data_IF_139334199943
#
_entry.id   IF_139334199943
#
_cell.length_a   1.000
_cell.length_b   1.000
_cell.length_c   1.000
_cell.angle_alpha   90.00
_cell.angle_beta   90.00
_cell.angle_gamma   90.00
#
_symmetry.space_group_name_H-M   'P 1'
#
loop_
_entity.id
_entity.type
_entity.pdbx_description
1 polymer ?
#
# COMPACT_ATOMS: atom_id res chain seq x y z
N UNK A 1 6.67 -24.95 0.89
CA UNK A 1 7.42 -24.33 1.93
C UNK A 1 6.69 -24.50 3.30
N UNK A 2 7.14 -24.59 3.96
CA UNK A 2 5.87 -24.83 5.86
C UNK A 2 6.42 -23.42 6.02
N UNK A 3 5.43 -22.41 7.01
CA UNK A 3 5.43 -21.43 7.61
C UNK A 3 6.63 -21.39 8.07
N UNK A 4 7.83 -21.52 8.34
CA UNK A 4 8.91 -21.13 8.73
C UNK A 4 9.61 -21.32 7.50
N UNK A 5 9.94 -21.78 6.69
CA UNK A 5 10.79 -21.55 5.71
C UNK A 5 10.14 -20.37 5.06
N UNK A 6 9.26 -20.19 4.57
CA UNK A 6 8.27 -18.89 4.13
C UNK A 6 8.70 -17.70 4.80
N UNK A 7 8.43 -17.49 6.40
CA UNK A 7 9.36 -16.80 6.95
C UNK A 7 11.02 -16.36 6.45
N UNK A 8 11.41 -16.95 6.82
CA UNK A 8 13.02 -17.15 6.33
C UNK A 8 13.26 -16.64 5.48
N UNK A 9 12.30 -17.31 4.26
CA UNK A 9 12.40 -16.34 2.83
C UNK A 9 11.95 -15.33 3.06
N UNK A 10 11.25 -14.60 3.07
CA UNK A 10 9.98 -13.48 3.46
C UNK A 10 11.10 -12.43 4.22
N UNK A 11 12.19 -12.86 4.97
CA UNK A 11 12.99 -12.28 5.68
C UNK A 11 14.34 -11.85 5.02
N UNK A 12 15.11 -13.26 4.47
CA UNK A 12 16.73 -13.41 4.55
C UNK A 12 16.48 -13.58 2.52
N UNK A 13 15.09 -13.93 2.11
CA UNK A 13 15.72 -13.95 0.47
C UNK A 13 15.64 -12.87 -0.25
N UNK A 14 16.24 -13.05 -1.45
CA UNK A 14 16.82 -12.09 -2.40
C UNK A 14 15.12 -11.52 -2.97
N UNK A 15 15.30 -10.36 -3.88
CA UNK A 15 13.93 -9.26 -4.25
C UNK A 15 13.34 -10.27 -5.61
N UNK A 16 13.56 -11.56 -6.06
CA UNK A 16 13.07 -12.21 -6.51
C UNK A 16 12.65 -13.51 -5.88
N UNK A 17 12.78 -13.89 -5.11
CA UNK A 17 12.68 -14.89 -3.93
C UNK A 17 11.48 -14.17 -3.23
N UNK A 18 11.52 -13.23 -2.98
CA UNK A 18 10.52 -12.55 -2.27
C UNK A 18 8.85 -11.88 -2.92
N UNK A 19 9.08 -11.89 -4.42
CA UNK A 19 8.55 -11.47 -5.39
C UNK A 19 7.65 -12.71 -5.57
N UNK A 20 8.10 -13.91 -5.56
CA UNK A 20 7.53 -15.09 -6.06
C UNK A 20 7.20 -15.71 -4.33
N UNK A 21 7.11 -15.53 -3.24
CA UNK A 21 6.88 -16.20 -2.18
C UNK A 21 5.30 -14.96 -2.34
N UNK A 22 5.47 -13.90 -2.65
CA UNK A 22 4.61 -12.90 -2.70
C UNK A 22 3.01 -13.80 -3.42
N UNK A 23 3.69 -13.83 -4.38
CA UNK A 23 2.59 -14.41 -5.66
C UNK A 23 2.05 -16.07 -5.31
N UNK A 24 2.88 -16.66 -4.79
CA UNK A 24 2.78 -17.86 -4.21
C UNK A 24 2.02 -18.14 -3.14
N UNK A 25 1.59 -17.40 -2.20
CA UNK A 25 1.22 -17.51 -0.55
C UNK A 25 0.66 -16.16 -0.45
N UNK A 26 0.76 -15.09 -0.66
CA UNK A 26 -0.17 -13.57 -0.69
C UNK A 26 -0.33 -13.59 1.08
N UNK A 27 -1.33 -13.84 1.26
CA UNK A 27 -1.92 -13.16 2.45
C UNK A 27 -1.04 -13.86 3.86
N UNK A 28 -0.46 -14.97 3.77
CA UNK A 28 0.27 -15.35 5.19
C UNK A 28 1.55 -15.18 4.86
N UNK A 29 2.07 -14.58 4.09
CA UNK A 29 3.74 -13.89 3.99
C UNK A 29 3.56 -12.73 3.94
N UNK A 30 2.46 -11.95 3.79
CA UNK A 30 2.87 -10.17 3.76
C UNK A 30 2.47 -9.55 5.12
N UNK A 31 2.75 -9.92 6.30
CA UNK A 31 3.24 -9.52 7.32
C UNK A 31 4.54 -10.01 7.82
N UNK A 32 5.20 -10.69 7.31
CA UNK A 32 6.49 -11.44 7.20
C UNK A 32 7.49 -10.42 6.50
N UNK A 33 6.65 -10.08 4.84
CA UNK A 33 7.32 -9.02 3.69
C UNK A 33 7.52 -8.01 4.24
N UNK A 34 6.22 -7.14 5.41
CA UNK A 34 6.45 -5.65 5.76
C UNK A 34 6.95 -6.04 6.62
N UNK A 35 7.50 -6.78 7.69
CA UNK A 35 8.72 -6.76 8.64
C UNK A 35 9.68 -6.55 8.02
N UNK A 36 10.17 -6.97 6.63
CA UNK A 36 11.29 -7.44 6.42
C UNK A 36 12.27 -5.98 6.14
N UNK A 37 13.08 -5.24 6.59
CA UNK A 37 14.20 -4.40 6.90
C UNK A 37 14.51 -3.76 5.17
N UNK A 38 14.73 -5.12 4.17
CA UNK A 38 14.70 -4.72 3.16
C UNK A 38 14.08 -4.77 1.79
N UNK A 39 12.97 -4.76 2.44
CA UNK A 39 11.51 -4.34 1.58
C UNK A 39 11.58 -3.50 0.53
N UNK A 40 11.35 -3.48 -0.51
CA UNK A 40 11.51 -2.22 -1.46
C UNK A 40 10.32 -1.51 -1.74
N UNK A 41 10.03 -0.40 -2.02
CA UNK A 41 8.99 0.65 -2.20
C UNK A 41 8.15 -0.40 -3.57
N UNK A 42 8.38 -0.81 -4.41
CA UNK A 42 7.74 -1.53 -5.51
C UNK A 42 6.82 -2.67 -4.76
N UNK A 43 7.69 -3.57 -4.13
CA UNK A 43 7.15 -4.53 -3.23
C UNK A 43 5.62 -4.45 -2.65
N UNK A 44 6.00 -2.93 -1.37
CA UNK A 44 4.98 -2.14 -0.58
C UNK A 44 3.67 -2.36 -1.52
N UNK A 45 4.26 -1.38 -2.59
CA UNK A 45 3.46 -0.75 -3.51
C UNK A 45 2.03 -1.60 -4.01
N UNK A 46 2.61 -3.31 -4.23
CA UNK A 46 2.33 -4.36 -5.07
C UNK A 46 1.47 -5.30 -3.92
N UNK A 47 1.78 -5.23 -2.59
CA UNK A 47 0.74 -5.56 -1.51
C UNK A 47 -0.27 -4.72 -1.21
N UNK A 48 0.12 -3.46 -1.12
CA UNK A 48 -0.42 -2.17 -0.42
C UNK A 48 -1.99 -2.03 -1.64
N UNK A 49 -1.81 -2.64 -2.71
CA UNK A 49 -2.87 -2.69 -3.91
C UNK A 49 -4.11 -3.53 -3.84
N UNK A 50 -3.57 -4.75 -3.54
CA UNK A 50 -4.48 -5.67 -2.81
C UNK A 50 -5.98 -5.51 -2.42
N UNK A 51 -6.72 -5.71 -2.28
CA UNK A 51 -8.30 -5.41 -1.95
C UNK A 51 -8.19 -6.68 -1.22
N UNK A 52 -7.71 -7.88 -0.96
CA UNK A 52 -7.68 -8.85 -0.24
C UNK A 52 -6.73 -8.66 1.31
N UNK A 53 -5.53 -7.52 1.61
CA UNK A 53 -5.02 -7.10 2.77
C UNK A 53 -5.41 -6.84 3.91
N UNK A 54 -5.70 -7.39 4.87
CA UNK A 54 -5.88 -7.17 6.21
C UNK A 54 -5.60 -6.26 6.54
N UNK A 55 -6.85 -5.74 7.40
CA UNK A 55 -7.04 -4.66 7.64
C UNK A 55 -5.91 -3.65 8.70
N UNK A 56 -5.29 -4.54 9.13
CA UNK A 56 -4.04 -3.75 10.77
C UNK A 56 -2.83 -3.35 9.49
N UNK A 57 -2.74 -4.46 8.60
CA UNK A 57 -1.59 -4.62 7.71
C UNK A 57 -1.88 -3.38 6.88
N UNK A 58 -2.68 -3.08 6.46
CA UNK A 58 -3.10 -1.79 5.73
C UNK A 58 -2.82 -0.52 5.98
N UNK A 59 -3.07 -0.38 7.78
CA UNK A 59 -3.21 0.51 8.83
C UNK A 59 -1.71 0.98 9.13
N UNK A 60 -0.71 0.22 9.15
CA UNK A 60 0.99 -0.30 9.34
C UNK A 60 1.47 0.18 8.15
N UNK A 61 0.80 0.24 6.35
CA UNK A 61 1.33 0.96 5.81
C UNK A 61 1.29 2.17 5.71
N UNK A 62 0.12 2.71 6.29
CA UNK A 62 -0.94 4.29 6.16
C UNK A 62 0.50 4.69 7.39
N UNK A 63 0.75 4.13 8.38
CA UNK A 63 1.49 4.78 9.61
C UNK A 63 2.80 4.99 9.24
N UNK A 64 3.26 4.27 8.21
CA UNK A 64 4.59 4.57 8.44
C UNK A 64 4.87 5.46 7.11
N UNK A 65 5.60 6.65 7.79
CA UNK A 65 5.44 8.34 7.02
C UNK A 65 6.97 7.70 5.87
N UNK A 66 7.81 6.98 6.00
CA UNK A 66 8.85 6.64 5.32
C UNK A 66 8.14 5.88 3.82
N UNK A 67 6.93 5.25 4.04
CA UNK A 67 6.69 4.61 2.73
C UNK A 67 5.55 5.70 2.17
N UNK A 68 4.90 6.54 2.52
CA UNK A 68 4.23 7.97 2.51
C UNK A 68 5.13 8.57 1.71
N UNK A 69 6.13 8.60 1.52
CA UNK A 69 7.14 9.72 1.09
C UNK A 69 6.90 9.22 -0.94
N UNK A 70 7.04 7.97 -0.89
CA UNK A 70 6.54 7.55 -2.31
C UNK A 70 5.41 7.55 -2.77
N UNK A 71 5.50 8.16 -3.87
CA UNK A 71 4.25 8.41 -4.85
C UNK A 71 3.26 6.90 -5.59
N UNK A 72 4.15 5.97 -5.91
CA UNK A 72 4.33 4.70 -5.99
C UNK A 72 2.55 4.07 -4.62
N UNK A 73 3.31 4.09 -3.32
CA UNK A 73 3.00 3.87 -2.07
C UNK A 73 1.91 4.34 -2.22
N UNK A 74 1.42 5.96 -1.96
CA UNK A 74 0.40 6.18 -1.87
C UNK A 74 -0.77 5.96 -2.93
N UNK A 75 -0.43 5.77 -4.81
CA UNK A 75 -1.06 5.53 -5.51
C UNK A 75 -1.88 4.54 -5.04
N UNK A 76 -1.23 3.25 -4.81
CA UNK A 76 -1.59 1.83 -4.73
C UNK A 76 -2.58 1.77 -3.69
N UNK A 77 -1.95 2.31 -2.08
CA UNK A 77 -3.33 2.64 -1.27
C UNK A 77 -4.41 3.32 -1.72
N UNK A 78 -4.43 4.50 -2.39
CA UNK A 78 -5.54 5.28 -3.03
C UNK A 78 -6.50 4.70 -3.93
N UNK A 79 -5.64 3.43 -4.80
CA UNK A 79 -6.79 2.64 -5.03
C UNK A 79 -7.17 1.44 -4.62
N UNK A 80 -6.65 1.07 -3.30
CA UNK A 80 -7.73 0.07 -2.77
C UNK A 80 -8.79 0.41 -1.82
N UNK A 81 -9.72 -0.56 -2.29
CA UNK A 81 -11.12 -0.19 -1.61
C UNK A 81 -11.48 -0.31 -0.39
N UNK A 82 -10.57 -0.93 0.17
CA UNK A 82 -10.65 -1.22 1.58
C UNK A 82 -9.93 -0.30 3.17
N UNK A 83 -9.62 0.75 1.94
CA UNK A 83 -8.67 1.93 3.14
C UNK A 83 -10.11 2.81 3.72
N UNK A 84 -10.35 2.99 4.68
CA UNK A 84 -11.20 3.77 5.18
C UNK A 84 -11.48 5.38 5.21
N UNK A 85 -12.36 6.00 5.53
CA UNK A 85 -11.95 7.27 5.38
C UNK A 85 -11.21 8.10 6.06
N UNK A 86 -10.54 7.45 6.45
CA UNK A 86 -9.59 8.29 8.01
C UNK A 86 -8.22 8.00 7.31
N UNK A 87 -7.67 6.50 6.81
CA UNK A 87 -6.79 6.20 6.08
C UNK A 87 -6.78 6.41 4.59
N UNK A 88 -7.88 6.99 4.26
CA UNK A 88 -7.89 8.01 2.45
C UNK A 88 -7.13 9.38 3.52
N UNK A 89 -7.99 10.12 4.16
CA UNK A 89 -7.84 10.87 4.19
C UNK A 89 -5.66 11.49 4.66
N UNK A 90 -4.98 10.52 5.49
CA UNK A 90 -4.15 10.33 5.79
C UNK A 90 -3.23 10.70 4.55
N UNK A 91 -3.33 9.48 3.71
CA UNK A 91 -2.93 9.22 2.34
C UNK A 91 -2.83 10.61 1.33
N UNK A 92 -4.15 10.99 1.01
CA UNK A 92 -4.21 12.60 0.74
C UNK A 92 -3.53 13.80 0.96
N UNK A 93 -3.60 14.01 2.73
CA UNK A 93 -3.03 14.76 3.24
C UNK A 93 -1.34 14.69 2.82
N UNK A 94 -0.72 13.60 2.66
CA UNK A 94 0.66 13.17 2.51
C UNK A 94 1.40 13.10 0.93
N UNK A 95 -0.23 13.42 0.22
CA UNK A 95 0.05 13.66 -1.15
C UNK A 95 0.15 14.76 -1.77
N UNK A 96 1.66 15.27 -2.62
CA UNK A 96 1.81 16.69 -2.86
C UNK A 96 0.60 17.11 -3.65
N UNK A 97 0.14 18.51 -3.89
CA UNK A 97 -0.78 19.38 -4.71
C UNK A 97 -0.61 18.76 -5.37
N UNK A 98 0.26 19.02 -6.44
CA UNK A 98 0.38 18.98 -8.20
C UNK A 98 -0.41 17.34 -8.00
N UNK A 99 -0.32 16.30 -7.47
CA UNK A 99 -0.46 14.88 -7.69
C UNK A 99 -2.06 15.17 -7.54
N UNK A 100 -2.51 15.63 -6.59
CA UNK A 100 -3.79 15.81 -5.67
C UNK A 100 -4.54 16.32 -6.81
N UNK A 101 -4.73 17.30 -7.14
CA UNK A 101 -5.32 17.91 -8.57
C UNK A 101 -5.68 17.14 -9.27
N UNK A 102 -5.36 16.07 -10.01
CA UNK A 102 -5.16 14.73 -11.08
C UNK A 102 -6.43 14.48 -10.27
N UNK A 103 -6.44 13.37 -8.82
CA UNK A 103 -7.12 12.56 -8.26
C UNK A 103 -8.52 12.53 -8.81
N UNK A 104 -9.31 13.61 -8.50
CA UNK A 104 -10.76 13.92 -8.64
C UNK A 104 -11.29 13.20 -10.02
N UNK A 105 -10.24 13.88 -11.03
CA UNK A 105 -10.92 13.09 -12.81
C UNK A 105 -10.59 11.75 -12.66
N UNK A 106 -9.31 11.08 -11.89
CA UNK A 106 -9.18 9.82 -12.38
C UNK A 106 -9.85 8.98 -12.02
N UNK A 107 -11.03 7.99 -13.13
CA UNK A 107 -11.56 6.92 -12.64
C UNK A 107 -10.95 5.95 -12.16
N UNK A 108 -9.88 5.56 -12.19
CA UNK A 108 -8.81 4.66 -10.89
C UNK A 108 -8.97 4.80 -9.36
N UNK A 109 -9.02 5.73 -9.39
CA UNK A 109 -9.69 5.75 -8.04
C UNK A 109 -10.89 5.62 -6.99
N UNK A 110 -11.04 4.66 -6.37
CA UNK A 110 -12.67 4.90 -5.60
C UNK A 110 -13.24 5.88 -5.47
N UNK A 111 -14.85 6.31 -5.56
CA UNK A 111 -15.52 7.27 -5.74
C UNK A 111 -15.25 8.13 -4.19
N UNK A 112 -15.21 7.63 -3.00
CA UNK A 112 -14.38 8.08 -1.88
C UNK A 112 -13.13 8.97 -1.81
N UNK A 113 -12.13 8.36 -2.32
CA UNK A 113 -11.08 9.34 -2.68
C UNK A 113 -10.97 10.33 -3.68
N UNK A 114 -11.62 10.69 -4.30
CA UNK A 114 -12.53 11.72 -5.20
C UNK A 114 -12.72 12.76 -4.63
N UNK A 115 -14.26 12.08 -3.93
CA UNK A 115 -15.13 13.31 -2.91
C UNK A 115 -13.89 13.91 -2.11
N UNK A 116 -13.28 13.47 -1.19
CA UNK A 116 -12.14 13.66 -0.43
C UNK A 116 -11.30 14.69 -1.02
N UNK A 117 -10.61 14.13 -2.28
CA UNK A 117 -9.48 15.16 -2.70
C UNK A 117 -10.39 16.08 -3.39
N UNK A 118 -11.17 16.37 -3.44
CA UNK A 118 -12.13 17.60 -4.17
C UNK A 118 -12.01 18.48 -2.85
N UNK A 119 -12.88 18.09 -1.76
CA UNK A 119 -12.76 18.68 -0.76
C UNK A 119 -11.25 19.21 0.07
N UNK A 120 -10.24 18.42 0.11
CA UNK A 120 -9.14 18.33 0.20
C UNK A 120 -8.57 19.81 -0.63
N UNK A 121 -8.91 20.16 -2.23
CA UNK A 121 -8.46 21.24 -2.80
C UNK A 121 -9.62 22.40 -2.90
N UNK A 122 -10.78 22.39 -2.13
CA UNK A 122 -11.59 23.55 -1.55
C UNK A 122 -12.19 23.57 -3.52
N UNK A 123 -12.59 22.49 -4.30
CA UNK A 123 -13.55 22.16 -5.12
C UNK A 123 -14.29 21.82 -5.45
#
# INVERSE_FOLDING_TARGET
LSVPEQTRLARKGDQMERVALERTYGKTVWEALLANPRITHPEIARIARKGTLPRPLLERIVDTTGWLSSAQIRRALLSNRKLTRDMVSKVLRATPRNELKLMPKQRAYPPLVRELAEKLLGI
#
